data_IF_375207070585
#
_entry.id   IF_375207070585
#
_cell.length_a   1.000
_cell.length_b   1.000
_cell.length_c   1.000
_cell.angle_alpha   90.00
_cell.angle_beta   90.00
_cell.angle_gamma   90.00
#
_symmetry.space_group_name_H-M   'P 1'
#
loop_
_entity.id
_entity.type
_entity.pdbx_description
1 polymer ?
#
# COMPACT_ATOMS: atom_id res chain seq x y z
N UNK A 1 -24.13 -1.09 10.94
CA UNK A 1 -22.95 -0.32 10.09
C UNK A 1 -22.20 -1.24 9.11
N UNK A 2 -21.53 -0.64 7.64
CA UNK A 2 -20.81 -1.77 6.81
C UNK A 2 -19.70 -0.88 6.44
N UNK A 3 -18.31 -1.18 6.56
CA UNK A 3 -16.83 -1.60 5.90
C UNK A 3 -17.35 -2.07 4.62
N UNK A 4 -16.90 -1.64 3.64
CA UNK A 4 -16.77 -2.42 2.38
C UNK A 4 -15.25 -2.60 1.88
N UNK A 5 -14.19 -3.26 1.87
CA UNK A 5 -13.38 -3.43 1.09
C UNK A 5 -13.12 -3.91 -0.01
N UNK A 6 -13.37 -2.93 -1.08
CA UNK A 6 -13.53 -3.23 -2.18
C UNK A 6 -12.06 -3.67 -3.09
N UNK A 7 -11.61 -4.62 -3.84
CA UNK A 7 -10.82 -4.92 -5.04
C UNK A 7 -9.52 -5.28 -3.96
N UNK A 8 -9.37 -6.79 -4.64
CA UNK A 8 -8.42 -7.60 -4.34
C UNK A 8 -7.71 -7.37 -6.10
N UNK A 9 -7.42 -6.04 -6.65
CA UNK A 9 -6.23 -5.76 -7.09
C UNK A 9 -6.05 -4.55 -5.73
N UNK A 10 -4.69 -4.68 -4.74
CA UNK A 10 -4.76 -3.90 -3.59
C UNK A 10 -4.83 -2.39 -4.06
N UNK A 11 -5.55 -1.89 -5.13
CA UNK A 11 -6.44 -0.44 -5.13
C UNK A 11 -7.64 -0.50 -3.85
N UNK A 12 -7.45 0.19 -2.79
CA UNK A 12 -8.26 0.86 -2.06
C UNK A 12 -9.36 0.05 -1.60
N UNK A 13 -9.31 -0.65 -0.42
CA UNK A 13 -10.79 -0.47 0.86
C UNK A 13 -11.12 0.56 0.34
N UNK A 14 -12.87 0.78 0.60
CA UNK A 14 -14.32 1.69 0.05
C UNK A 14 -15.10 1.76 1.31
N UNK A 15 -15.00 2.45 2.11
CA UNK A 15 -15.64 2.60 3.45
C UNK A 15 -17.34 3.12 2.61
N UNK A 16 -18.04 2.51 2.69
CA UNK A 16 -19.68 3.09 2.14
C UNK A 16 -19.83 4.38 3.17
N UNK A 17 -20.10 5.39 2.60
CA UNK A 17 -19.97 6.84 3.12
C UNK A 17 -21.27 6.91 4.08
N UNK A 18 -21.57 6.24 4.94
CA UNK A 18 -22.21 6.38 6.22
C UNK A 18 -21.49 6.18 7.19
N UNK A 19 -20.27 5.80 7.61
CA UNK A 19 -19.94 5.69 8.72
C UNK A 19 -19.08 6.92 9.20
N UNK A 20 -18.98 6.91 11.08
CA UNK A 20 -18.34 7.91 11.54
C UNK A 20 -17.10 7.79 11.63
N UNK A 21 -16.43 8.79 11.73
CA UNK A 21 -14.71 9.29 11.01
C UNK A 21 -13.74 8.57 11.59
N UNK A 22 -13.78 7.39 12.56
CA UNK A 22 -12.94 6.15 12.25
C UNK A 22 -13.36 5.18 11.10
N UNK A 23 -13.92 5.01 10.93
CA UNK A 23 -14.36 4.29 9.06
C UNK A 23 -13.25 4.64 8.62
N UNK A 24 -12.89 6.24 8.34
CA UNK A 24 -11.70 6.69 7.51
C UNK A 24 -10.13 6.46 7.85
N UNK A 25 -10.47 6.53 9.26
CA UNK A 25 -8.71 6.27 9.64
C UNK A 25 -8.02 5.20 9.80
N UNK A 26 -9.04 3.78 9.76
CA UNK A 26 -8.97 2.60 9.61
C UNK A 26 -8.76 2.12 8.33
N UNK A 27 -9.13 2.99 7.08
CA UNK A 27 -8.94 3.08 5.92
C UNK A 27 -8.07 3.28 5.63
N UNK A 28 -7.60 4.61 5.97
CA UNK A 28 -5.94 5.17 6.12
C UNK A 28 -4.65 4.37 6.37
N UNK A 29 -4.63 3.42 7.66
CA UNK A 29 -3.87 2.98 8.20
C UNK A 29 -3.52 1.63 7.74
N UNK A 30 -4.73 0.77 6.93
CA UNK A 30 -4.35 -0.43 6.47
C UNK A 30 -4.15 -0.23 5.15
N UNK A 31 -3.86 0.70 4.85
CA UNK A 31 -3.43 0.76 3.50
C UNK A 31 -1.70 0.00 2.94
N UNK A 32 -1.49 0.64 4.13
CA UNK A 32 -0.16 0.61 4.42
C UNK A 32 1.00 -0.93 4.20
N UNK A 33 0.01 -1.45 5.16
CA UNK A 33 0.28 -3.38 4.94
C UNK A 33 -0.58 -3.94 3.58
N UNK A 34 -1.88 -3.40 3.18
CA UNK A 34 -2.28 -3.69 1.52
C UNK A 34 -1.44 -2.98 0.29
N UNK A 35 -0.91 -2.16 0.73
CA UNK A 35 0.12 -1.69 -0.48
C UNK A 35 1.38 -2.85 -0.23
N UNK A 36 1.85 -2.89 1.25
CA UNK A 36 3.24 -4.22 1.09
C UNK A 36 3.08 -5.50 0.60
N UNK A 37 2.22 -5.85 0.96
CA UNK A 37 1.56 -7.37 0.27
C UNK A 37 1.04 -6.99 -1.32
N UNK A 38 0.36 -6.29 -1.77
CA UNK A 38 0.21 -5.98 -3.07
C UNK A 38 1.55 -6.15 -4.14
N UNK A 39 2.69 -5.24 -3.26
CA UNK A 39 3.80 -5.34 -4.08
C UNK A 39 5.31 -6.46 -4.12
N UNK A 40 4.32 -7.69 -3.33
CA UNK A 40 5.14 -8.92 -2.73
C UNK A 40 4.43 -9.96 -3.59
N UNK A 41 3.63 -9.25 -4.35
CA UNK A 41 2.95 -10.41 -5.33
C UNK A 41 3.22 -9.78 -7.15
N UNK A 42 3.22 -11.16 -7.79
CA UNK A 42 3.23 -10.40 -9.68
C UNK A 42 1.93 -10.55 -10.19
N UNK A 43 1.65 -9.96 -10.97
CA UNK A 43 0.52 -9.55 -11.98
C UNK A 43 -0.03 -10.86 -11.50
N UNK A 44 0.74 -12.20 -12.84
CA UNK A 44 -0.50 -13.15 -12.53
C UNK A 44 -0.82 -13.92 -11.48
N UNK A 45 -0.06 -13.95 -10.39
CA UNK A 45 -0.19 -14.31 -9.12
C UNK A 45 -1.44 -13.20 -8.59
N UNK A 46 -1.64 -12.21 -8.26
CA UNK A 46 -2.56 -11.41 -8.04
C UNK A 46 -3.95 -11.65 -9.16
N UNK A 47 -3.54 -12.21 -10.38
CA UNK A 47 -4.96 -12.59 -10.99
C UNK A 47 -5.81 -13.45 -10.85
N UNK A 48 -5.09 -14.52 -10.14
CA UNK A 48 -5.31 -15.94 -9.17
C UNK A 48 -6.09 -15.54 -8.54
N UNK A 49 -5.61 -14.86 -7.81
CA UNK A 49 -6.38 -14.14 -6.26
C UNK A 49 -7.29 -12.91 -6.57
N UNK A 50 -7.10 -12.45 -7.53
CA UNK A 50 -8.50 -11.13 -8.04
C UNK A 50 -9.81 -12.05 -7.67
N UNK A 51 -10.44 -13.24 -8.93
CA UNK A 51 -11.67 -13.51 -8.27
C UNK A 51 -12.00 -14.14 -6.91
N UNK A 52 -11.30 -13.95 -5.92
CA UNK A 52 -11.80 -13.50 -4.24
C UNK A 52 -11.45 -12.35 -3.47
N UNK A 53 -11.97 -11.36 -3.36
CA UNK A 53 -11.81 -10.36 -2.37
C UNK A 53 -12.03 -10.46 -1.44
N UNK A 54 -11.05 -10.76 -0.34
CA UNK A 54 -11.36 -10.29 0.93
C UNK A 54 -11.94 -8.70 1.24
N UNK A 55 -13.02 -9.31 2.40
CA UNK A 55 -13.49 -8.03 2.65
C UNK A 55 -13.70 -7.89 3.99
N UNK A 56 -12.83 -7.57 5.02
CA UNK A 56 -12.66 -7.49 6.15
C UNK A 56 -14.02 -6.00 6.69
N UNK A 57 -15.28 -7.36 6.86
CA UNK A 57 -16.24 -6.25 6.89
C UNK A 57 -17.06 -6.36 8.48
N UNK A 58 -16.88 -4.75 9.28
CA UNK A 58 -17.60 -4.90 10.48
C UNK A 58 -18.51 -4.49 10.52
N UNK A 59 -19.54 -5.84 10.81
CA UNK A 59 -21.13 -5.10 10.89
C UNK A 59 -21.53 -5.78 12.39
N UNK A 60 -22.41 -5.05 12.63
CA UNK A 60 -23.42 -5.49 13.66
C UNK A 60 -24.38 -6.63 13.64
N UNK A 61 -24.37 -7.11 12.73
CA UNK A 61 -25.04 -7.95 12.56
C UNK A 61 -24.43 -8.71 11.43
N UNK A 62 -24.65 -10.40 11.83
CA UNK A 62 -24.07 -11.47 11.40
C UNK A 62 -24.49 -11.42 9.71
N UNK A 63 -23.18 -11.60 9.27
CA UNK A 63 -23.45 -12.13 7.45
C UNK A 63 -23.12 -13.49 7.30
N UNK A 64 -23.47 -14.11 5.95
CA UNK A 64 -22.60 -15.20 5.53
C UNK A 64 -21.26 -15.21 5.62
N UNK A 65 -20.86 -16.07 6.23
CA UNK A 65 -19.12 -16.05 6.28
C UNK A 65 -18.67 -15.62 5.02
N UNK A 66 -19.22 -16.23 4.11
CA UNK A 66 -18.62 -15.81 2.46
C UNK A 66 -20.12 -15.85 1.92
N UNK A 67 -19.78 -14.42 1.02
CA UNK A 67 -21.52 -13.77 -0.01
C UNK A 67 -20.32 -13.12 -0.93
N UNK A 68 -21.37 -13.26 -2.24
CA UNK A 68 -21.17 -12.42 -3.40
C UNK A 68 -21.77 -11.16 -3.21
N UNK A 69 -20.33 -10.67 -3.78
CA UNK A 69 -20.82 -8.82 -4.28
C UNK A 69 -19.89 -8.19 -5.37
N UNK A 70 -20.78 -7.82 -6.30
CA UNK A 70 -20.49 -7.78 -7.78
C UNK A 70 -19.69 -8.69 -8.65
N UNK A 71 -19.79 -9.72 -8.28
CA UNK A 71 -19.21 -10.98 -9.37
C UNK A 71 -18.11 -11.67 -8.42
N UNK A 72 -17.65 -11.37 -7.05
CA UNK A 72 -17.05 -11.46 -6.15
C UNK A 72 -17.03 -12.49 -5.02
N UNK A 73 -15.67 -13.34 -4.59
CA UNK A 73 -16.17 -13.70 -3.47
C UNK A 73 -15.57 -13.00 -2.00
N UNK A 74 -16.87 -12.85 -1.11
CA UNK A 74 -16.43 -11.90 -0.51
C UNK A 74 -16.10 -12.66 1.21
N UNK A 75 -15.54 -12.90 1.77
CA UNK A 75 -15.55 -13.55 3.46
C UNK A 75 -15.43 -12.15 4.09
N UNK A 76 -16.51 -12.48 5.04
CA UNK A 76 -16.96 -11.84 6.33
C UNK A 76 -16.37 -11.82 7.55
N UNK A 77 -15.71 -10.39 8.14
CA UNK A 77 -14.77 -11.07 9.45
C UNK A 77 -15.32 -9.77 10.35
N UNK A 78 -16.52 -10.22 11.34
CA UNK A 78 -16.98 -9.76 12.31
C UNK A 78 -16.08 -9.46 13.43
N UNK A 79 -15.48 -7.87 13.06
CA UNK A 79 -14.71 -6.88 14.27
C UNK A 79 -16.06 -6.72 15.31
N UNK A 80 -15.60 -7.14 16.97
CA UNK A 80 -15.93 -6.57 17.92
C UNK A 80 -15.85 -5.26 18.02
N UNK A 81 -16.74 -3.97 17.79
CA UNK A 81 -16.75 -2.74 18.06
C UNK A 81 -15.67 -2.36 19.18
N UNK A 82 -15.71 -2.94 20.44
CA UNK A 82 -15.28 -2.95 21.53
C UNK A 82 -13.64 -2.97 21.51
N UNK A 83 -13.36 -3.75 21.10
CA UNK A 83 -12.13 -3.96 20.19
C UNK A 83 -11.50 -2.46 19.08
N UNK A 84 -12.25 -3.01 18.26
CA UNK A 84 -11.94 -1.49 17.44
C UNK A 84 -11.77 -0.08 17.84
N UNK A 85 -12.97 0.32 19.24
CA UNK A 85 -12.36 1.62 20.12
C UNK A 85 -11.36 1.67 20.71
N UNK A 86 -11.06 0.46 21.48
CA UNK A 86 -9.38 0.06 21.92
C UNK A 86 -8.51 1.00 20.72
N UNK A 87 -8.44 0.36 19.80
CA UNK A 87 -7.23 0.64 18.52
C UNK A 87 -7.62 1.64 17.90
N UNK A 88 -8.57 2.59 18.67
CA UNK A 88 -8.99 3.87 17.58
C UNK A 88 -8.84 4.99 18.48
N UNK A 89 -8.15 5.07 20.01
CA UNK A 89 -7.46 5.62 20.57
C UNK A 89 -7.01 7.12 20.02
N UNK A 90 -6.76 7.96 19.69
CA UNK A 90 -5.97 8.98 18.88
C UNK A 90 -4.36 9.12 18.91
N UNK A 91 -3.50 8.47 20.02
CA UNK A 91 -2.41 8.34 20.10
C UNK A 91 -1.69 6.70 19.11
N UNK A 92 -2.77 6.03 18.87
CA UNK A 92 -1.90 5.00 18.47
C UNK A 92 -1.16 4.92 16.89
N UNK A 93 0.01 5.36 17.19
CA UNK A 93 0.74 4.98 16.35
C UNK A 93 1.54 3.36 16.40
N UNK A 94 0.85 2.84 17.01
CA UNK A 94 1.45 1.47 17.57
C UNK A 94 1.45 0.02 16.76
N UNK A 95 2.14 -0.78 16.52
CA UNK A 95 2.70 -1.91 15.68
C UNK A 95 0.92 -2.77 16.04
N UNK A 96 0.35 -2.63 17.43
CA UNK A 96 -0.39 -3.45 17.95
C UNK A 96 -1.89 -3.07 16.59
N UNK A 97 -1.87 -2.12 16.32
CA UNK A 97 -2.84 -2.17 15.15
C UNK A 97 -2.45 -3.21 13.75
N UNK A 98 -1.17 -3.03 13.51
CA UNK A 98 -1.12 -4.13 12.26
C UNK A 98 -0.92 -5.56 12.78
N UNK A 99 -0.60 -5.72 14.11
CA UNK A 99 -0.80 -6.67 14.67
C UNK A 99 -2.48 -7.26 14.48
N UNK A 100 -3.39 -6.56 15.12
CA UNK A 100 -4.70 -6.75 15.11
C UNK A 100 -5.05 -6.95 13.66
N UNK A 101 -4.85 -6.07 12.63
CA UNK A 101 -4.88 -6.00 11.12
C UNK A 101 -4.59 -7.64 10.71
N UNK A 102 -3.24 -8.08 10.78
CA UNK A 102 -2.68 -9.27 10.52
C UNK A 102 -3.71 -10.46 11.00
N UNK A 103 -4.13 -10.32 12.18
CA UNK A 103 -4.99 -11.59 13.05
C UNK A 103 -6.72 -11.54 11.69
N UNK A 104 -7.20 -10.18 11.86
CA UNK A 104 -8.40 -10.20 11.31
C UNK A 104 -7.86 -10.80 9.42
N UNK A 105 -7.12 -10.58 9.05
CA UNK A 105 -6.16 -10.34 7.45
C UNK A 105 -6.33 -12.32 7.60
N UNK A 106 -5.39 -12.96 8.44
CA UNK A 106 -5.42 -14.16 8.84
C UNK A 106 -6.88 -14.83 8.80
N UNK A 107 -8.06 -14.68 9.62
CA UNK A 107 -9.05 -15.07 9.77
C UNK A 107 -9.90 -15.34 8.88
N UNK A 108 -9.78 -14.46 7.70
CA UNK A 108 -10.86 -13.87 6.25
C UNK A 108 -9.71 -14.93 5.66
N UNK A 109 -8.79 -15.12 5.95
CA UNK A 109 -8.10 -16.16 4.55
C UNK A 109 -8.30 -17.51 4.63
N UNK A 110 -8.59 -17.77 5.93
CA UNK A 110 -8.87 -19.09 6.17
C UNK A 110 -10.72 -19.67 5.79
N UNK A 111 -11.18 -18.33 5.68
CA UNK A 111 -12.50 -18.44 5.34
C UNK A 111 -12.51 -18.74 3.91
N UNK A 112 -11.39 -18.10 3.08
CA UNK A 112 -11.41 -18.25 1.40
C UNK A 112 -11.07 -19.45 0.83
N UNK A 113 -9.60 -19.93 2.19
CA UNK A 113 -8.98 -20.82 1.63
C UNK A 113 -9.93 -22.44 1.81
N UNK A 114 -10.45 -22.20 2.55
CA UNK A 114 -11.76 -23.31 2.70
C UNK A 114 -12.82 -23.17 0.82
N UNK A 115 -12.90 -21.95 0.22
CA UNK A 115 -13.38 -22.24 -0.85
C UNK A 115 -12.39 -22.25 -2.22
N UNK A 116 -11.81 -21.66 -1.87
CA UNK A 116 -10.46 -21.51 -3.46
C UNK A 116 -8.99 -22.19 -2.79
N UNK A 117 -8.41 -22.01 -3.96
CA UNK A 117 -7.00 -22.50 -3.54
C UNK A 117 -6.07 -21.08 -3.84
N UNK A 118 -6.78 -20.29 -2.26
CA UNK A 118 -5.72 -19.13 -1.92
C UNK A 118 -4.66 -19.23 -1.57
N UNK A 119 -3.28 -18.55 -2.26
CA UNK A 119 -2.12 -18.47 -0.96
C UNK A 119 -2.14 -18.13 0.34
N UNK A 120 -3.00 -18.65 0.93
CA UNK A 120 -3.01 -17.79 2.27
C UNK A 120 -1.56 -17.62 3.56
N UNK A 121 -0.57 -19.52 3.15
CA UNK A 121 0.62 -18.94 3.57
C UNK A 121 1.60 -18.03 3.25
N UNK A 122 1.45 -17.69 1.98
CA UNK A 122 2.40 -16.51 1.12
C UNK A 122 1.64 -15.21 2.12
N UNK A 123 0.49 -14.57 1.68
CA UNK A 123 -0.03 -13.53 2.17
C UNK A 123 0.22 -13.25 3.62
N UNK A 124 0.21 -13.94 4.91
CA UNK A 124 0.71 -14.56 6.47
C UNK A 124 2.34 -14.14 6.77
N UNK A 125 2.99 -14.57 5.46
CA UNK A 125 4.63 -14.32 5.54
C UNK A 125 4.72 -13.49 4.67
N UNK A 126 3.94 -12.38 3.91
CA UNK A 126 4.41 -11.63 3.38
C UNK A 126 3.71 -10.50 4.55
N UNK A 127 2.87 -10.66 5.33
CA UNK A 127 2.00 -9.72 6.49
C UNK A 127 3.10 -9.67 7.61
N UNK A 128 3.77 -10.80 7.97
CA UNK A 128 4.64 -10.87 8.90
C UNK A 128 6.07 -10.25 8.56
N UNK A 129 6.50 -10.51 7.65
CA UNK A 129 7.58 -9.44 7.30
C UNK A 129 7.21 -8.10 7.34
N UNK A 130 6.21 -7.58 6.73
CA UNK A 130 5.65 -6.15 7.08
C UNK A 130 6.08 -5.81 8.62
N UNK A 131 5.63 -6.73 9.47
CA UNK A 131 5.74 -6.09 10.58
C UNK A 131 7.10 -6.33 11.47
N UNK A 132 7.65 -7.32 10.94
CA UNK A 132 9.11 -7.45 11.49
C UNK A 132 9.84 -6.38 10.61
N UNK A 133 9.68 -5.75 9.71
CA UNK A 133 10.34 -4.52 8.78
C UNK A 133 10.08 -3.50 9.44
N UNK A 134 8.90 -3.30 10.72
CA UNK A 134 8.82 -1.84 11.21
C UNK A 134 7.69 -1.18 10.60
N UNK A 135 6.59 -2.05 9.92
CA UNK A 135 5.22 -1.35 9.39
C UNK A 135 5.83 0.04 8.04
N UNK A 136 6.97 -0.71 7.31
CA UNK A 136 7.28 0.38 6.71
C UNK A 136 7.34 -0.43 4.96
N UNK A 137 7.01 0.29 4.45
CA UNK A 137 7.17 -0.27 2.46
C UNK A 137 7.90 1.03 2.13
N UNK A 138 8.75 0.20 1.58
CA UNK A 138 10.15 0.92 0.47
C UNK A 138 10.12 0.36 -0.85
N UNK A 139 9.73 1.66 -2.01
CA UNK A 139 10.38 0.91 -3.38
C UNK A 139 10.85 2.32 -3.96
N UNK A 140 11.34 1.33 -5.60
CA UNK A 140 11.25 2.35 -6.48
C UNK A 140 10.30 2.63 -7.51
N UNK A 141 9.32 4.05 -7.61
CA UNK A 141 8.09 4.54 -7.87
C UNK A 141 8.82 4.48 -9.57
N UNK A 142 9.83 4.60 -9.91
CA UNK A 142 10.17 4.82 -11.70
C UNK A 142 12.24 4.82 -11.21
N UNK A 143 11.94 3.92 -12.47
CA UNK A 143 14.09 4.61 -12.64
C UNK A 143 13.74 4.73 -14.09
N UNK A 144 15.19 5.93 -14.38
CA UNK A 144 15.89 5.84 -15.83
C UNK A 144 17.16 5.82 -15.82
N UNK A 145 17.76 5.10 -16.69
CA UNK A 145 19.43 5.18 -16.80
C UNK A 145 19.60 5.67 -18.48
N UNK A 146 19.92 6.77 -18.59
CA UNK A 146 20.29 7.52 -19.77
C UNK A 146 21.17 6.51 -20.35
N UNK A 147 21.01 6.59 -21.71
CA UNK A 147 22.47 5.29 -22.44
C UNK A 147 23.70 6.56 -22.08
N UNK A 148 24.77 5.47 -22.33
CA UNK A 148 26.11 6.63 -22.23
C UNK A 148 26.52 7.03 -20.76
N UNK A 149 25.48 7.17 -20.17
CA UNK A 149 26.21 8.27 -19.14
C UNK A 149 26.57 7.24 -17.56
N UNK A 150 26.35 6.24 -17.34
CA UNK A 150 26.57 5.25 -16.32
C UNK A 150 25.64 6.06 -15.23
N UNK A 151 24.94 6.84 -15.29
CA UNK A 151 23.63 7.94 -14.41
C UNK A 151 22.74 6.72 -14.17
N UNK A 152 21.79 6.98 -13.38
CA UNK A 152 20.28 6.28 -12.75
C UNK A 152 19.65 6.90 -11.95
N UNK A 153 18.83 7.96 -12.24
CA UNK A 153 17.44 8.18 -11.88
C UNK A 153 16.86 7.45 -11.25
N UNK A 154 16.16 7.84 -9.76
CA UNK A 154 15.18 7.12 -9.21
C UNK A 154 14.33 7.46 -8.69
N UNK A 155 13.01 7.41 -8.40
CA UNK A 155 12.55 8.23 -7.36
C UNK A 155 12.09 6.82 -6.38
N UNK A 156 12.31 7.07 -5.22
CA UNK A 156 12.32 6.07 -3.85
C UNK A 156 11.33 6.48 -3.46
N UNK A 157 10.19 6.22 -3.07
CA UNK A 157 9.14 5.91 -2.57
C UNK A 157 9.31 5.35 -0.75
N UNK A 158 8.49 5.73 0.06
CA UNK A 158 8.35 5.28 1.67
C UNK A 158 7.14 5.56 1.93
N UNK A 159 6.79 4.51 2.25
CA UNK A 159 5.17 4.41 2.75
C UNK A 159 4.93 3.93 4.43
N UNK A 160 4.74 4.58 5.58
CA UNK A 160 4.69 4.51 7.27
C UNK A 160 3.75 4.77 7.17
N UNK A 161 3.06 3.69 8.29
CA UNK A 161 1.55 4.49 9.55
C UNK A 161 1.59 5.88 9.49
N UNK A 162 2.22 6.78 9.09
CA UNK A 162 1.67 8.23 9.37
C UNK A 162 2.44 9.05 8.39
N UNK A 163 3.20 8.63 7.64
CA UNK A 163 3.43 9.33 6.29
C UNK A 163 3.74 8.84 5.25
N UNK A 164 3.64 9.39 4.19
CA UNK A 164 4.43 8.85 2.50
C UNK A 164 5.01 9.63 2.20
N UNK A 165 6.03 9.54 1.52
CA UNK A 165 7.66 10.59 1.58
C UNK A 165 7.92 10.02 -0.08
N UNK A 166 8.27 10.57 -0.59
CA UNK A 166 8.99 10.39 -2.07
C UNK A 166 10.70 11.43 -2.22
N UNK A 167 11.49 10.16 -2.53
CA UNK A 167 12.85 11.15 -3.23
C UNK A 167 13.67 10.58 -4.05
N UNK A 168 13.55 11.50 -5.03
CA UNK A 168 14.64 11.65 -6.43
C UNK A 168 15.81 11.35 -6.03
N UNK A 169 16.46 10.02 -6.30
CA UNK A 169 17.59 9.87 -5.99
C UNK A 169 18.70 9.35 -7.31
N UNK A 170 19.81 10.39 -7.78
CA UNK A 170 20.53 9.85 -8.64
C UNK A 170 22.03 9.14 -8.49
N UNK A 171 22.28 7.86 -8.68
CA UNK A 171 23.01 6.95 -8.46
C UNK A 171 24.41 7.01 -9.86
N UNK A 172 24.69 6.26 -9.67
CA UNK A 172 26.24 5.71 -10.54
C UNK A 172 26.36 4.56 -9.90
N UNK A 173 26.16 2.98 -10.92
CA UNK A 173 26.21 1.77 -9.91
C UNK A 173 25.30 1.81 -8.87
N UNK A 174 25.86 1.53 -7.94
CA UNK A 174 25.55 1.30 -6.66
C UNK A 174 25.84 2.71 -5.41
N UNK A 175 26.75 3.74 -6.27
CA UNK A 175 26.94 4.78 -5.27
C UNK A 175 25.90 6.07 -5.25
N UNK A 176 24.86 6.28 -4.39
CA UNK A 176 24.06 7.16 -4.06
C UNK A 176 24.72 8.84 -4.24
N UNK A 177 25.16 9.24 -5.46
CA UNK A 177 25.64 11.02 -5.30
C UNK A 177 24.56 12.40 -5.02
N UNK A 178 22.99 11.43 -5.09
CA UNK A 178 22.36 12.68 -4.95
C UNK A 178 20.78 11.96 -4.43
N UNK A 179 20.43 12.83 -3.33
CA UNK A 179 19.07 12.58 -2.78
C UNK A 179 18.31 13.75 -2.47
N UNK A 180 17.24 13.95 -2.91
CA UNK A 180 16.40 15.07 -3.13
C UNK A 180 14.75 14.66 -2.52
N UNK A 181 14.54 15.36 -1.56
CA UNK A 181 12.77 15.03 -0.88
C UNK A 181 12.15 15.73 -1.92
N UNK A 182 11.30 14.77 -3.02
CA UNK A 182 10.00 16.02 -4.09
C UNK A 182 8.75 15.86 -3.08
N UNK A 183 8.70 14.87 -2.53
CA UNK A 183 6.67 14.65 -1.76
C UNK A 183 6.74 14.42 -0.45
N UNK A 184 5.93 14.75 0.65
CA UNK A 184 5.76 14.35 1.17
C UNK A 184 3.88 14.21 2.09
N UNK A 185 3.55 13.76 2.18
CA UNK A 185 1.81 13.38 2.33
C UNK A 185 1.50 12.35 3.33
N UNK A 186 0.33 12.41 4.05
CA UNK A 186 -0.43 11.49 4.59
C UNK A 186 -0.32 9.96 3.53
N UNK A 187 -0.43 8.95 4.37
CA UNK A 187 -0.39 7.71 3.78
C UNK A 187 -1.12 7.11 2.32
N UNK A 188 -2.33 8.55 2.62
CA UNK A 188 -3.99 7.89 1.93
C UNK A 188 -3.72 8.81 0.57
N UNK A 189 -3.06 9.70 0.15
CA UNK A 189 -2.99 10.59 -1.32
C UNK A 189 -1.96 9.93 -2.12
N UNK A 190 -1.89 8.42 -2.05
CA UNK A 190 -0.62 8.29 -2.98
C UNK A 190 -0.87 7.59 -4.21
N UNK A 191 -2.75 7.63 -4.88
CA UNK A 191 -2.96 7.27 -6.41
C UNK A 191 -2.54 9.09 -7.58
N UNK A 192 -2.76 9.91 -6.47
CA UNK A 192 -2.91 11.23 -7.46
C UNK A 192 -1.38 11.36 -8.20
N UNK A 193 -0.37 11.27 -6.97
CA UNK A 193 1.21 11.28 -7.34
C UNK A 193 1.75 10.67 -7.28
N UNK A 194 1.32 9.48 -7.65
CA UNK A 194 1.92 8.43 -8.38
C UNK A 194 1.63 8.06 -9.15
N UNK A 195 0.78 8.99 -10.27
CA UNK A 195 0.68 8.74 -11.73
C UNK A 195 2.01 10.03 -11.99
N UNK A 196 1.75 10.95 -11.38
CA UNK A 196 3.44 12.35 -11.88
C UNK A 196 4.65 12.04 -11.18
N UNK A 197 4.67 11.32 -10.65
CA UNK A 197 6.08 10.74 -10.33
C UNK A 197 6.69 9.41 -10.73
N UNK A 198 5.81 8.88 -11.17
CA UNK A 198 5.97 7.53 -12.20
C UNK A 198 7.06 7.85 -13.62
N UNK A 199 6.62 9.11 -14.16
CA UNK A 199 7.11 9.59 -15.26
C UNK A 199 8.39 10.06 -15.42
N UNK A 200 9.36 9.51 -14.92
CA UNK A 200 10.81 9.96 -15.16
C UNK A 200 11.08 10.09 -16.66
N UNK A 201 11.61 10.92 -16.92
CA UNK A 201 12.24 11.15 -18.34
C UNK A 201 13.78 11.55 -18.02
N UNK A 202 14.42 11.40 -19.39
CA UNK A 202 15.83 12.01 -19.13
C UNK A 202 15.78 12.63 -20.69
N UNK A 203 16.10 14.21 -20.62
CA UNK A 203 16.27 14.94 -21.88
C UNK A 203 17.46 16.39 -21.71
N UNK A 204 18.22 16.61 -22.97
CA UNK A 204 18.91 17.49 -22.78
C UNK A 204 19.70 17.55 -21.36
N UNK A 205 20.64 16.86 -20.81
CA UNK A 205 21.19 16.62 -19.19
C UNK A 205 20.29 17.04 -18.09
N UNK A 206 19.24 16.64 -18.09
CA UNK A 206 18.18 16.86 -17.23
C UNK A 206 16.61 15.57 -17.02
N UNK A 207 16.64 15.73 -16.06
CA UNK A 207 15.78 14.30 -15.78
C UNK A 207 14.20 15.44 -15.29
N UNK A 208 13.49 14.80 -15.64
CA UNK A 208 12.07 15.54 -15.55
C UNK A 208 10.92 14.25 -14.99
N UNK A 209 10.00 15.45 -14.03
CA UNK A 209 8.90 14.27 -13.68
C UNK A 209 7.79 15.38 -13.38
N UNK A 210 6.84 15.08 -13.84
CA UNK A 210 5.38 16.15 -14.10
C UNK A 210 5.37 16.67 -14.81
N UNK A 211 4.62 18.30 -14.41
CA UNK A 211 4.95 19.19 -15.36
C UNK A 211 5.79 19.96 -15.48
N UNK A 212 6.35 20.55 -14.05
CA UNK A 212 7.32 21.00 -13.17
C UNK A 212 8.13 20.99 -12.85
N UNK A 213 9.05 19.96 -12.79
CA UNK A 213 9.87 19.47 -12.13
C UNK A 213 11.24 18.71 -12.84
N UNK A 214 12.37 19.11 -12.68
CA UNK A 214 13.40 18.87 -13.56
C UNK A 214 14.70 18.59 -12.09
N UNK A 215 15.77 17.83 -12.23
CA UNK A 215 16.64 18.07 -11.89
C UNK A 215 17.69 18.33 -12.45
N UNK A 216 19.01 19.44 -12.44
CA UNK A 216 19.99 19.79 -13.48
C UNK A 216 21.43 18.65 -13.00
N UNK A 217 22.00 17.70 -14.04
CA UNK A 217 23.27 17.64 -13.74
C UNK A 217 24.53 18.50 -13.34
N UNK A 218 24.21 19.66 -13.83
CA UNK A 218 25.32 20.76 -14.04
C UNK A 218 25.31 21.45 -12.18
N UNK A 219 24.03 20.59 -11.40
CA UNK A 219 24.00 21.05 -10.29
C UNK A 219 25.05 20.94 -9.20
N UNK A 220 25.82 19.70 -9.74
CA UNK A 220 26.24 18.58 -8.99
C UNK A 220 27.83 19.15 -9.06
N UNK A 221 28.19 20.30 -9.36
CA UNK A 221 29.47 20.66 -9.74
C UNK A 221 29.74 22.06 -8.85
N UNK A 222 28.89 22.47 -8.14
CA UNK A 222 29.12 23.37 -7.24
C UNK A 222 29.00 22.87 -5.86
#
# INVERSE_FOLDING_TARGET
>A
MTLRLRNIGFDALRASTNAPGWAGKFFTRSRTMCNYIYRNFSAPELERIAPSSLLIAMHHTPMPDIYQANGWQVADIPVRLKDAESYLADDMASPEFYYFLAELLDEGLVKLEAQSRFPRERINNVAKDFLDNGCENIWTLAKRSPRGLGLTGRFDARMSPDRFRASFVLSEGDVELHREPVFSSEPTETSWYYQRLRNLSYENGRFFWGVRWSFDLASLKE
#
